data_IF_474596670634
#
_entry.id   IF_474596670634
#
_cell.length_a   1.000
_cell.length_b   1.000
_cell.length_c   1.000
_cell.angle_alpha   90.00
_cell.angle_beta   90.00
_cell.angle_gamma   90.00
#
_symmetry.space_group_name_H-M   'P 1'
#
loop_
_entity.id
_entity.type
_entity.pdbx_description
1 polymer ?
#
# COMPACT_ATOMS: atom_id res chain seq x y z
N UNK A 1 -13.91 -8.92 -25.41
CA UNK A 1 -14.63 -8.12 -26.16
C UNK A 1 -14.13 -6.73 -25.63
N UNK A 2 -13.21 -6.38 -26.39
CA UNK A 2 -12.46 -4.57 -26.07
C UNK A 2 -13.64 -3.87 -26.52
N UNK A 3 -14.29 -3.13 -25.75
CA UNK A 3 -15.20 -2.16 -25.50
C UNK A 3 -13.60 -0.42 -26.24
N UNK A 4 -13.59 -0.49 -27.12
CA UNK A 4 -12.72 0.28 -27.87
C UNK A 4 -13.62 2.01 -28.06
N UNK A 5 -13.93 2.47 -26.77
CA UNK A 5 -14.43 3.65 -26.64
C UNK A 5 -13.43 4.97 -27.28
N UNK A 6 -14.17 5.95 -27.90
CA UNK A 6 -13.45 7.07 -28.80
C UNK A 6 -12.28 7.76 -27.28
N UNK A 7 -11.50 8.16 -27.65
CA UNK A 7 -11.12 9.24 -26.65
C UNK A 7 -12.04 10.57 -25.75
N UNK A 8 -12.74 10.94 -26.79
CA UNK A 8 -13.60 12.30 -25.98
C UNK A 8 -14.49 10.97 -25.07
N UNK A 9 -15.29 10.27 -25.71
CA UNK A 9 -16.13 9.60 -24.79
C UNK A 9 -15.38 8.81 -23.50
N UNK A 10 -14.44 8.10 -23.62
CA UNK A 10 -13.47 8.03 -22.41
C UNK A 10 -13.55 9.02 -21.30
N UNK A 11 -12.92 9.86 -21.72
CA UNK A 11 -12.78 11.56 -20.80
C UNK A 11 -13.92 11.38 -20.31
N UNK A 12 -15.08 11.70 -21.15
CA UNK A 12 -16.12 11.80 -20.26
C UNK A 12 -16.72 10.68 -19.28
N UNK A 13 -16.39 9.63 -19.72
CA UNK A 13 -16.72 8.32 -18.96
C UNK A 13 -15.95 8.48 -17.22
N UNK A 14 -14.64 8.75 -17.83
CA UNK A 14 -13.40 8.76 -16.63
C UNK A 14 -14.16 9.76 -15.35
N UNK A 15 -14.36 11.14 -16.15
CA UNK A 15 -14.43 12.16 -15.58
C UNK A 15 -15.58 12.48 -14.71
N UNK A 16 -17.12 11.32 -15.13
CA UNK A 16 -18.08 10.92 -14.49
C UNK A 16 -17.63 10.07 -13.30
N UNK A 17 -17.28 8.86 -13.44
CA UNK A 17 -16.52 8.37 -12.86
C UNK A 17 -15.91 8.87 -11.76
N UNK A 18 -14.74 9.95 -11.72
CA UNK A 18 -14.59 10.82 -10.89
C UNK A 18 -14.92 11.29 -9.89
N UNK A 19 -16.19 12.05 -10.40
CA UNK A 19 -17.24 12.91 -9.85
C UNK A 19 -17.88 12.11 -8.43
N UNK A 20 -17.89 10.81 -9.23
CA UNK A 20 -18.70 9.66 -8.31
C UNK A 20 -18.07 8.74 -7.13
N UNK A 21 -16.89 8.78 -7.61
CA UNK A 21 -15.70 8.50 -6.42
C UNK A 21 -15.25 9.86 -5.70
N UNK A 22 -16.38 11.36 -5.47
CA UNK A 22 -15.34 12.42 -5.07
C UNK A 22 -14.48 12.23 -5.21
N UNK A 23 -13.44 12.71 -5.86
CA UNK A 23 -12.40 13.18 -6.46
C UNK A 23 -12.42 15.01 -6.16
N UNK A 24 -11.60 15.46 -5.25
CA UNK A 24 -11.41 16.85 -5.22
C UNK A 24 -11.65 17.94 -6.64
N UNK A 25 -12.17 19.09 -6.78
CA UNK A 25 -11.94 19.55 -7.80
C UNK A 25 -10.46 19.56 -8.78
N UNK A 26 -9.89 20.19 -7.66
CA UNK A 26 -8.19 20.38 -8.16
C UNK A 26 -7.60 19.26 -8.86
N UNK A 27 -7.84 17.99 -8.03
CA UNK A 27 -7.65 17.00 -9.31
C UNK A 27 -7.95 16.46 -9.92
N UNK A 28 -9.55 16.65 -10.78
CA UNK A 28 -9.94 16.65 -11.46
C UNK A 28 -9.81 17.84 -12.77
N UNK A 29 -9.45 18.74 -12.26
CA UNK A 29 -9.43 19.88 -13.18
C UNK A 29 -7.67 19.63 -13.73
N UNK A 30 -6.53 19.25 -12.95
CA UNK A 30 -5.11 18.44 -13.49
C UNK A 30 -5.83 17.16 -14.13
N UNK A 31 -6.20 16.60 -14.26
CA UNK A 31 -6.33 15.56 -15.00
C UNK A 31 -6.92 15.78 -16.28
N UNK A 32 -8.16 16.36 -15.97
CA UNK A 32 -8.69 17.84 -17.42
C UNK A 32 -7.87 17.92 -18.46
N UNK A 33 -6.76 18.70 -17.36
CA UNK A 33 -5.97 19.43 -18.36
C UNK A 33 -4.88 18.51 -19.38
N UNK A 34 -4.46 17.18 -18.18
CA UNK A 34 -3.63 16.44 -19.62
C UNK A 34 -4.36 15.97 -20.51
N UNK A 35 -5.71 15.68 -20.09
CA UNK A 35 -6.33 14.97 -21.24
C UNK A 35 -7.00 16.04 -22.51
N UNK A 36 -6.84 16.71 -22.22
CA UNK A 36 -7.12 17.85 -23.40
C UNK A 36 -6.03 18.08 -24.36
N UNK A 37 -4.81 17.85 -23.87
CA UNK A 37 -3.43 17.97 -24.48
C UNK A 37 -3.51 16.44 -25.06
N UNK A 38 -3.60 15.45 -24.35
CA UNK A 38 -4.12 14.56 -25.07
C UNK A 38 -4.55 14.09 -26.23
N UNK A 39 -5.78 14.66 -25.97
CA UNK A 39 -6.77 15.05 -27.14
C UNK A 39 -6.19 15.67 -28.41
N UNK A 40 -5.68 16.94 -28.08
CA UNK A 40 -5.00 17.53 -29.21
C UNK A 40 -3.69 16.86 -29.60
N UNK A 41 -3.21 16.36 -28.99
CA UNK A 41 -2.52 15.06 -29.70
C UNK A 41 -2.70 14.31 -30.68
N UNK A 42 -3.82 13.73 -29.77
CA UNK A 42 -4.86 12.59 -31.38
C UNK A 42 -5.13 13.03 -32.54
N UNK A 43 -5.73 14.19 -32.55
CA UNK A 43 -6.35 15.24 -32.92
C UNK A 43 -4.92 15.10 -34.16
N UNK A 44 -3.90 15.99 -33.79
CA UNK A 44 -3.07 15.63 -35.22
C UNK A 44 -2.01 14.31 -35.22
N UNK A 45 -2.89 13.38 -35.04
CA UNK A 45 -2.27 12.25 -35.82
C UNK A 45 -3.76 11.69 -36.46
N UNK A 46 -4.65 11.76 -36.56
CA UNK A 46 -5.57 11.19 -36.27
C UNK A 46 -6.35 10.00 -35.70
N UNK A 47 -5.58 9.66 -34.72
CA UNK A 47 -6.22 8.70 -33.81
C UNK A 47 -7.50 9.11 -33.08
N UNK A 48 -8.25 8.58 -33.33
CA UNK A 48 -9.69 8.44 -32.58
C UNK A 48 -9.74 7.77 -31.53
N UNK A 49 -8.84 6.84 -31.24
CA UNK A 49 -9.28 5.14 -30.17
C UNK A 49 -8.42 5.72 -28.91
N UNK A 50 -8.09 5.80 -28.15
CA UNK A 50 -7.02 5.62 -26.80
C UNK A 50 -6.53 4.00 -26.56
N UNK A 51 -5.42 4.24 -26.87
CA UNK A 51 -4.34 2.83 -26.42
C UNK A 51 -3.39 3.33 -25.70
N UNK A 52 -2.90 2.00 -25.11
CA UNK A 52 -1.90 2.09 -24.59
C UNK A 52 -0.01 2.62 -25.69
N UNK A 53 -0.16 2.41 -26.60
CA UNK A 53 1.33 3.08 -27.10
C UNK A 53 0.98 4.16 -27.75
N UNK A 54 -0.82 4.60 -27.95
CA UNK A 54 -0.38 6.32 -27.94
C UNK A 54 -0.02 6.66 -26.78
N UNK A 55 -0.64 6.45 -25.76
CA UNK A 55 -0.34 6.89 -24.23
C UNK A 55 1.32 6.84 -24.53
N UNK A 56 1.68 5.96 -24.23
CA UNK A 56 3.38 5.93 -23.95
C UNK A 56 3.88 6.87 -24.91
N UNK A 57 3.66 7.09 -26.15
CA UNK A 57 4.51 8.05 -27.33
C UNK A 57 4.04 9.15 -27.21
N UNK A 58 2.58 9.53 -26.55
CA UNK A 58 2.58 11.44 -25.83
C UNK A 58 3.18 11.32 -24.52
N UNK A 59 3.71 11.00 -23.82
CA UNK A 59 4.27 10.63 -22.35
C UNK A 59 5.97 10.98 -22.73
N UNK A 60 6.12 10.13 -23.57
CA UNK A 60 7.78 10.11 -24.25
C UNK A 60 7.75 12.08 -24.95
N UNK A 61 6.54 12.22 -25.93
CA UNK A 61 7.23 13.33 -26.49
C UNK A 61 6.96 14.79 -25.25
N UNK A 62 5.68 14.97 -24.71
CA UNK A 62 5.41 15.65 -24.34
C UNK A 62 5.69 16.13 -22.70
N UNK A 63 6.23 14.52 -21.77
CA UNK A 63 6.82 14.57 -20.69
C UNK A 63 7.90 14.03 -20.47
N UNK A 64 8.82 13.49 -21.75
CA UNK A 64 10.09 12.83 -21.77
C UNK A 64 10.01 11.41 -20.67
N UNK A 65 8.96 11.11 -20.66
CA UNK A 65 8.99 9.88 -20.33
C UNK A 65 9.00 7.97 -21.30
N UNK A 66 9.70 7.24 -21.03
CA UNK A 66 10.31 6.82 -19.90
C UNK A 66 11.60 7.96 -19.73
N UNK A 67 12.43 8.68 -18.75
CA UNK A 67 13.66 9.34 -18.44
C UNK A 67 14.45 8.54 -17.63
N UNK A 68 15.66 8.80 -17.74
CA UNK A 68 16.83 8.56 -16.90
C UNK A 68 16.75 9.24 -16.17
N UNK A 69 15.72 9.41 -14.92
CA UNK A 69 16.09 10.07 -13.85
C UNK A 69 16.60 9.35 -12.76
N UNK A 70 17.79 10.36 -12.22
CA UNK A 70 18.76 9.73 -11.51
C UNK A 70 17.69 10.36 -10.15
N UNK A 71 16.53 10.66 -9.83
CA UNK A 71 15.69 10.94 -9.05
C UNK A 71 14.18 11.13 -9.25
N UNK A 72 13.44 11.51 -7.87
CA UNK A 72 11.89 12.08 -7.75
C UNK A 72 11.54 12.60 -9.42
N UNK A 73 10.31 11.69 -10.27
CA UNK A 73 9.88 12.39 -11.33
C UNK A 73 9.39 13.90 -11.46
N UNK A 74 9.21 14.35 -12.05
CA UNK A 74 8.86 15.85 -12.05
C UNK A 74 7.46 16.02 -11.74
N UNK A 75 6.72 16.72 -10.69
CA UNK A 75 5.55 16.73 -10.56
C UNK A 75 4.27 16.93 -11.33
N UNK A 76 4.59 17.60 -12.71
CA UNK A 76 3.99 17.79 -13.60
C UNK A 76 3.44 15.98 -14.33
N UNK A 77 4.63 15.45 -14.39
CA UNK A 77 4.88 13.91 -14.86
C UNK A 77 4.07 13.18 -14.37
N UNK A 78 4.27 13.21 -13.10
CA UNK A 78 3.72 12.05 -12.36
C UNK A 78 2.28 12.65 -12.40
N UNK A 79 1.33 13.49 -12.38
CA UNK A 79 0.15 14.07 -13.04
C UNK A 79 -0.64 13.12 -14.16
N UNK A 80 0.66 13.34 -15.05
CA UNK A 80 0.41 13.18 -16.80
C UNK A 80 0.47 11.73 -16.81
N UNK A 81 1.36 10.62 -15.83
CA UNK A 81 1.20 9.36 -15.79
C UNK A 81 0.22 9.60 -15.08
N UNK A 82 -0.35 9.33 -14.42
CA UNK A 82 -1.95 8.99 -13.09
C UNK A 82 -2.96 9.61 -14.18
N UNK A 83 -3.00 10.64 -14.53
CA UNK A 83 -4.19 11.02 -15.84
C UNK A 83 -4.39 9.78 -17.13
N UNK A 84 -3.28 9.77 -17.25
CA UNK A 84 -3.30 8.41 -18.61
C UNK A 84 -3.07 7.44 -18.16
N UNK A 85 -3.00 6.64 -16.62
CA UNK A 85 -3.70 5.62 -16.58
C UNK A 85 -4.81 5.27 -16.01
N UNK A 86 -5.40 6.21 -15.29
CA UNK A 86 -6.62 6.37 -15.62
C UNK A 86 -7.62 6.03 -16.57
N UNK A 87 -7.17 6.87 -17.92
CA UNK A 87 -7.97 6.39 -19.11
C UNK A 87 -7.98 4.66 -19.01
N UNK A 88 -6.43 4.73 -19.14
CA UNK A 88 -6.62 2.88 -19.31
C UNK A 88 -6.88 1.68 -18.73
N UNK A 89 -6.98 1.88 -16.99
CA UNK A 89 -7.70 1.53 -16.10
C UNK A 89 -9.20 1.24 -16.34
N UNK A 90 -9.80 2.10 -16.59
CA UNK A 90 -10.99 2.33 -16.48
C UNK A 90 -11.03 1.83 -18.16
N UNK A 91 -10.56 2.04 -19.55
CA UNK A 91 -11.02 1.54 -20.59
C UNK A 91 -10.74 -0.40 -20.25
N UNK A 92 -10.14 -0.79 -19.63
CA UNK A 92 -10.26 -2.36 -19.45
C UNK A 92 -11.07 -2.72 -18.52
N UNK A 93 -10.88 -2.17 -17.22
CA UNK A 93 -11.87 -2.90 -16.26
C UNK A 93 -13.13 -2.04 -16.02
N UNK A 94 -13.53 -0.96 -16.60
CA UNK A 94 -14.51 -0.12 -16.12
C UNK A 94 -14.79 0.77 -14.90
N UNK A 95 -13.20 0.30 -14.14
CA UNK A 95 -12.75 1.23 -12.69
C UNK A 95 -11.76 1.68 -12.85
N UNK A 96 -11.72 2.80 -11.78
CA UNK A 96 -10.68 3.56 -11.49
C UNK A 96 -9.85 3.21 -10.38
N UNK A 97 -8.97 2.50 -10.16
CA UNK A 97 -7.94 1.96 -8.94
C UNK A 97 -7.72 3.30 -8.56
N UNK A 98 -8.75 3.52 -6.64
CA UNK A 98 -8.02 4.62 -6.37
C UNK A 98 -6.83 3.98 -5.26
N UNK A 99 -6.13 5.02 -5.36
CA UNK A 99 -4.98 4.97 -4.49
C UNK A 99 -5.72 5.68 -3.22
N UNK A 100 -6.14 4.41 -2.35
CA UNK A 100 -6.62 5.26 -1.25
C UNK A 100 -5.70 6.16 -0.64
N UNK A 101 -7.09 7.43 -0.23
CA UNK A 101 -6.18 8.53 0.26
C UNK A 101 -6.48 7.83 1.30
N UNK A 102 -5.30 8.54 2.61
CA UNK A 102 -5.25 7.58 3.73
C UNK A 102 -6.60 7.99 4.60
N UNK A 103 -7.87 7.91 4.58
CA UNK A 103 -8.84 8.17 5.77
C UNK A 103 -8.06 8.07 7.05
N UNK A 104 -8.32 9.06 7.66
CA UNK A 104 -7.82 9.04 8.39
C UNK A 104 -9.31 8.28 9.94
N UNK A 105 -8.30 7.41 10.20
CA UNK A 105 -9.66 6.61 11.12
C UNK A 105 -10.17 7.26 12.50
N UNK A 106 -11.65 7.75 12.38
CA UNK A 106 -12.38 8.13 13.25
C UNK A 106 -12.61 7.60 14.54
N UNK A 107 -12.23 9.01 15.45
CA UNK A 107 -11.65 8.53 17.03
C UNK A 107 -13.56 8.85 17.02
N UNK A 108 -13.98 7.20 17.81
CA UNK A 108 -15.57 7.67 18.36
C UNK A 108 -15.33 8.85 19.93
N UNK A 109 -15.95 9.01 20.60
CA UNK A 109 -16.13 10.04 21.99
C UNK A 109 -15.88 9.25 23.24
N UNK A 110 -16.02 8.06 22.90
CA UNK A 110 -15.48 7.12 24.56
C UNK A 110 -14.16 6.76 24.02
N UNK A 111 -13.27 6.96 23.20
CA UNK A 111 -11.86 7.33 23.19
C UNK A 111 -11.15 8.03 23.22
N UNK A 112 -11.66 9.25 23.12
CA UNK A 112 -11.25 10.48 22.71
C UNK A 112 -10.21 11.04 23.75
N UNK A 113 -10.59 10.78 25.36
CA UNK A 113 -9.57 10.98 26.41
C UNK A 113 -8.43 10.26 26.16
N UNK A 114 -8.72 8.86 25.87
CA UNK A 114 -7.47 7.62 25.94
C UNK A 114 -6.19 8.31 24.69
N UNK A 115 -7.16 8.81 23.44
CA UNK A 115 -6.20 9.11 22.64
C UNK A 115 -5.63 10.63 22.69
N UNK A 116 -5.82 11.55 23.33
CA UNK A 116 -5.86 12.86 24.35
C UNK A 116 -4.22 12.48 25.29
N UNK A 117 -4.42 11.48 26.08
CA UNK A 117 -3.48 10.86 26.90
C UNK A 117 -2.46 10.01 26.21
N UNK A 118 -2.76 9.75 25.57
CA UNK A 118 -1.37 9.27 24.64
C UNK A 118 -0.62 9.69 23.70
N UNK A 119 -1.13 10.71 23.22
CA UNK A 119 -0.89 11.77 23.03
C UNK A 119 0.37 12.60 23.25
N UNK A 120 -0.22 12.71 24.26
CA UNK A 120 0.68 13.49 26.01
C UNK A 120 1.98 12.54 26.31
N UNK A 121 1.78 11.37 26.92
CA UNK A 121 2.33 10.34 27.11
C UNK A 121 3.34 10.22 25.53
N UNK A 122 3.10 10.31 24.79
CA UNK A 122 4.21 10.27 23.40
C UNK A 122 4.82 11.23 23.22
N UNK A 123 4.65 12.29 23.36
CA UNK A 123 5.40 13.68 23.82
C UNK A 123 6.51 13.46 25.02
N UNK A 124 5.90 12.99 26.08
CA UNK A 124 6.57 13.20 27.45
C UNK A 124 7.77 11.97 27.17
N UNK A 125 7.83 10.92 26.37
CA UNK A 125 8.59 9.80 25.86
C UNK A 125 9.61 10.35 24.43
N UNK A 126 9.66 11.65 24.74
CA UNK A 126 11.05 12.21 23.71
C UNK A 126 10.37 12.20 22.00
N UNK A 127 9.46 12.16 21.69
CA UNK A 127 8.76 11.62 19.96
C UNK A 127 8.86 12.27 19.39
N UNK A 128 9.32 12.41 18.06
CA UNK A 128 8.83 13.70 17.01
C UNK A 128 7.59 13.69 16.48
N UNK A 129 7.30 14.71 16.15
CA UNK A 129 5.42 15.35 16.04
C UNK A 129 5.33 13.99 15.01
N UNK A 130 5.85 13.46 13.76
CA UNK A 130 5.79 12.67 12.71
C UNK A 130 5.59 11.19 13.47
N UNK A 131 6.36 11.28 14.68
CA UNK A 131 6.34 9.50 15.16
C UNK A 131 4.94 9.50 16.01
N UNK A 132 5.12 10.72 16.65
CA UNK A 132 3.25 10.84 17.18
C UNK A 132 2.21 10.66 16.34
N UNK A 133 2.00 11.14 15.17
CA UNK A 133 1.33 11.37 13.97
C UNK A 133 0.67 9.92 13.87
N UNK A 134 2.29 9.27 13.33
CA UNK A 134 2.01 7.74 13.54
C UNK A 134 1.38 6.59 14.50
N UNK A 135 1.87 6.82 15.21
CA UNK A 135 1.53 6.02 16.56
C UNK A 135 0.23 6.22 16.66
N UNK A 136 -0.53 7.24 17.07
CA UNK A 136 -1.99 7.80 16.97
C UNK A 136 -2.88 7.28 15.63
N UNK A 137 -2.21 7.33 14.36
CA UNK A 137 -3.55 6.16 12.95
C UNK A 137 -2.92 5.04 14.07
N UNK A 138 -2.06 4.34 14.07
CA UNK A 138 -2.19 3.08 14.09
C UNK A 138 -2.86 2.92 15.40
N UNK A 139 -3.11 3.50 16.65
CA UNK A 139 -4.14 3.65 17.66
C UNK A 139 -5.59 3.83 16.72
N UNK A 140 -5.41 4.49 16.27
CA UNK A 140 -7.25 4.89 15.44
C UNK A 140 -7.87 3.98 14.79
N UNK A 141 -6.79 3.05 14.12
CA UNK A 141 -7.14 2.11 13.31
C UNK A 141 -7.78 0.70 14.57
N UNK A 142 -7.01 0.60 15.51
CA UNK A 142 -7.44 -0.63 15.83
C UNK A 142 -8.60 0.11 17.14
N UNK A 143 -9.35 1.42 17.19
CA UNK A 143 -10.20 1.63 18.00
C UNK A 143 -11.06 1.63 16.98
N UNK A 144 -11.23 1.91 15.19
CA UNK A 144 -12.37 1.33 14.78
C UNK A 144 -12.27 0.18 14.19
N UNK A 145 -11.39 -0.64 14.59
CA UNK A 145 -11.76 -2.18 14.99
C UNK A 145 -12.35 -2.53 16.07
N UNK A 146 -12.32 -1.84 17.64
CA UNK A 146 -12.48 -1.99 18.86
C UNK A 146 -14.26 -1.76 18.45
N UNK A 147 -14.77 -0.33 17.82
CA UNK A 147 -15.89 -0.33 17.67
C UNK A 147 -17.13 -1.24 16.58
N UNK A 148 -16.00 -1.77 15.58
CA UNK A 148 -16.68 -3.08 14.36
C UNK A 148 -17.33 -4.15 15.59
N UNK A 149 -16.36 -3.94 16.82
CA UNK A 149 -16.35 -5.30 18.10
C UNK A 149 -17.61 -4.87 18.61
N UNK A 150 -18.12 -3.88 19.20
CA UNK A 150 -18.99 -2.99 19.37
C UNK A 150 -18.29 -2.83 21.13
N UNK A 151 -17.20 -2.71 20.75
CA UNK A 151 -16.17 -2.07 22.15
C UNK A 151 -16.22 -0.57 21.97
N UNK A 152 -17.06 0.13 22.88
CA UNK A 152 -16.74 1.38 23.52
C UNK A 152 -16.30 2.73 23.81
N UNK A 153 -15.03 1.77 24.53
CA UNK A 153 -14.53 2.21 26.17
C UNK A 153 -12.71 1.36 25.93
N UNK A 154 -11.95 2.22 26.51
CA UNK A 154 -10.54 1.43 26.99
C UNK A 154 -11.35 0.37 28.02
N UNK A 155 -12.03 0.82 28.99
CA UNK A 155 -11.96 -0.43 29.78
C UNK A 155 -12.80 -1.94 29.54
N UNK A 156 -13.15 -1.46 27.91
CA UNK A 156 -13.53 -3.00 27.56
C UNK A 156 -12.81 -3.77 26.82
N UNK A 157 -11.39 -3.15 26.80
CA UNK A 157 -10.63 -3.88 26.44
C UNK A 157 -10.13 -5.03 26.46
N UNK A 158 -10.15 -6.54 25.84
CA UNK A 158 -9.45 -7.83 26.40
C UNK A 158 -8.22 -8.34 25.16
N UNK A 159 -8.01 -9.42 25.96
CA UNK A 159 -6.99 -9.94 25.07
C UNK A 159 -6.80 -10.65 23.58
N UNK A 160 -8.04 -11.18 23.32
CA UNK A 160 -9.18 -11.53 22.64
C UNK A 160 -9.42 -9.75 21.16
N UNK A 161 -9.59 -8.86 21.63
CA UNK A 161 -9.77 -8.05 20.99
C UNK A 161 -8.01 -7.77 19.86
N UNK A 162 -7.31 -7.75 20.82
CA UNK A 162 -5.65 -7.51 20.36
C UNK A 162 -5.39 -8.27 19.70
N UNK A 163 -5.45 -9.99 20.08
CA UNK A 163 -5.35 -11.02 19.13
C UNK A 163 -6.59 -10.89 17.54
N UNK A 164 -7.58 -10.63 17.63
CA UNK A 164 -8.62 -10.28 16.45
C UNK A 164 -8.23 -8.84 15.43
N UNK A 165 -7.58 -8.12 15.73
CA UNK A 165 -6.88 -6.91 15.20
C UNK A 165 -5.52 -7.03 14.65
N UNK A 166 -5.06 -7.93 15.07
CA UNK A 166 -3.68 -8.74 14.81
C UNK A 166 -4.00 -9.49 13.24
N UNK A 167 -4.61 -10.56 13.61
CA UNK A 167 -5.47 -11.44 12.60
C UNK A 167 -5.65 -10.21 11.22
N UNK A 168 -6.68 -9.40 11.43
CA UNK A 168 -6.91 -8.54 10.71
C UNK A 168 -5.86 -7.59 9.51
N UNK A 169 -4.86 -7.82 10.02
CA UNK A 169 -3.43 -7.31 9.53
C UNK A 169 -2.74 -8.31 9.09
N UNK A 170 -2.94 -9.12 9.14
CA UNK A 170 -1.83 -10.21 8.83
C UNK A 170 -2.16 -10.56 6.75
N UNK A 171 -2.24 -10.07 6.62
CA UNK A 171 -2.33 -9.91 5.19
C UNK A 171 -1.26 -8.04 4.42
N UNK A 172 -0.91 -7.63 5.20
CA UNK A 172 -0.23 -6.74 5.26
C UNK A 172 1.45 -7.16 5.12
N UNK A 173 2.56 -6.56 4.51
CA UNK A 173 4.01 -6.39 4.57
C UNK A 173 4.51 -7.18 5.95
N UNK A 174 5.37 -7.63 6.01
CA UNK A 174 6.20 -8.19 7.53
C UNK A 174 6.59 -7.20 8.53
N UNK A 175 7.07 -5.58 7.33
CA UNK A 175 7.27 -4.84 8.03
C UNK A 175 6.62 -3.64 8.63
N UNK A 176 5.42 -3.89 7.79
CA UNK A 176 3.88 -3.24 7.99
C UNK A 176 3.85 -3.31 9.40
N UNK A 177 3.42 -4.81 9.76
CA UNK A 177 3.07 -5.69 10.74
C UNK A 177 3.42 -5.31 11.79
N UNK A 178 5.14 -5.44 12.09
CA UNK A 178 6.33 -5.23 12.91
C UNK A 178 5.70 -3.68 13.36
N UNK A 179 5.49 -2.79 12.22
CA UNK A 179 5.50 -1.42 13.07
C UNK A 179 4.81 -0.86 13.42
N UNK A 180 2.95 -1.88 13.21
CA UNK A 180 1.72 -2.28 14.07
C UNK A 180 1.60 -2.44 15.17
N UNK A 181 2.45 -3.95 15.33
CA UNK A 181 2.34 -4.05 16.97
C UNK A 181 3.61 -3.36 17.73
N UNK A 182 4.33 -2.73 17.43
CA UNK A 182 5.49 -1.87 18.19
C UNK A 182 4.23 -0.43 18.52
N UNK A 183 3.54 -0.01 17.34
CA UNK A 183 2.76 1.41 18.34
C UNK A 183 1.64 0.85 18.86
N UNK A 184 1.35 -0.17 18.31
CA UNK A 184 -0.06 -0.96 19.55
C UNK A 184 0.69 -1.10 20.96
N UNK A 185 1.79 -1.93 21.13
CA UNK A 185 2.82 -2.54 22.34
C UNK A 185 3.06 -0.69 23.01
N UNK A 186 3.03 -0.09 22.56
CA UNK A 186 3.02 1.53 23.00
C UNK A 186 1.93 1.88 23.93
N UNK A 187 1.22 1.72 23.09
CA UNK A 187 -0.37 2.41 23.51
C UNK A 187 -0.80 1.75 24.17
N UNK A 188 -0.62 -0.08 24.33
CA UNK A 188 -1.20 -0.84 25.50
C UNK A 188 -0.50 -0.15 27.20
N UNK A 189 1.03 0.17 27.23
CA UNK A 189 2.01 0.09 28.00
C UNK A 189 1.23 1.57 28.87
N UNK A 190 1.06 2.53 28.30
CA UNK A 190 0.42 3.62 28.07
C UNK A 190 -1.41 3.37 29.07
N UNK A 191 -1.79 2.53 28.56
CA UNK A 191 -3.53 2.26 28.94
C UNK A 191 -2.74 1.35 30.26
N UNK A 192 -2.13 0.89 30.49
CA UNK A 192 -1.76 0.21 32.06
C UNK A 192 -1.18 0.77 32.75
N UNK A 193 -0.37 2.24 32.18
CA UNK A 193 0.10 3.41 33.09
C UNK A 193 -0.87 3.97 33.75
N UNK A 194 -1.80 4.33 32.99
CA UNK A 194 -3.04 5.16 33.66
C UNK A 194 -4.03 4.34 34.39
N UNK A 195 -3.72 3.25 35.04
CA UNK A 195 -4.66 2.41 35.05
C UNK A 195 -5.99 1.97 34.49
N UNK A 196 -6.31 2.45 33.16
CA UNK A 196 -7.46 1.90 32.26
C UNK A 196 -7.39 0.72 32.00
N UNK A 197 -6.94 -0.07 32.15
CA UNK A 197 -7.15 -1.52 32.13
C UNK A 197 -5.88 -2.74 33.21
N UNK A 198 -6.80 -3.50 33.68
CA UNK A 198 -6.97 -4.31 34.76
C UNK A 198 -5.61 -5.47 33.65
N UNK A 199 -5.62 -5.77 32.51
CA UNK A 199 -4.72 -6.77 31.98
C UNK A 199 -4.02 -6.09 31.21
N UNK A 200 -2.21 -6.77 31.23
CA UNK A 200 -1.27 -6.65 30.49
C UNK A 200 -1.70 -6.91 29.35
N UNK A 201 -2.37 -6.17 28.47
CA UNK A 201 -2.43 -6.24 27.15
C UNK A 201 -1.13 -6.71 25.80
N UNK A 202 -0.11 -5.56 26.39
CA UNK A 202 1.13 -6.02 26.04
C UNK A 202 2.09 -7.57 25.65
N UNK A 203 1.05 -8.12 26.48
CA UNK A 203 1.33 -9.93 26.73
C UNK A 203 0.81 -10.13 25.31
N UNK A 204 -0.25 -10.03 24.85
CA UNK A 204 -1.02 -10.78 23.40
C UNK A 204 0.12 -10.35 22.24
N UNK A 205 0.57 -9.20 22.17
CA UNK A 205 1.21 -8.73 21.32
C UNK A 205 2.19 -10.11 20.73
N UNK A 206 2.42 -10.97 19.84
CA UNK A 206 3.73 -11.55 19.12
C UNK A 206 4.64 -11.13 18.89
N UNK A 207 6.02 -11.29 19.13
CA UNK A 207 7.20 -10.98 19.05
C UNK A 207 7.44 -11.48 17.60
N UNK A 208 7.49 -11.18 16.45
CA UNK A 208 7.77 -11.06 15.43
C UNK A 208 9.57 -10.81 14.86
N UNK A 209 10.30 -11.68 15.50
CA UNK A 209 11.49 -10.88 14.70
C UNK A 209 11.88 -10.89 13.33
N UNK A 210 12.20 -9.61 12.76
CA UNK A 210 12.60 -9.35 11.88
C UNK A 210 14.27 -9.60 12.05
N UNK A 211 14.46 -11.22 11.79
CA UNK A 211 15.73 -11.47 11.28
C UNK A 211 16.13 -10.52 10.33
N UNK A 212 16.82 -9.54 10.27
CA UNK A 212 16.96 -8.05 9.41
C UNK A 212 17.68 -8.84 8.41
N UNK A 213 16.74 -8.80 7.16
CA UNK A 213 16.93 -9.01 5.57
C UNK A 213 18.33 -8.78 5.41
N UNK A 214 19.52 -9.14 5.40
CA UNK A 214 20.91 -7.98 5.82
C UNK A 214 20.78 -7.27 4.88
N UNK A 215 21.35 -6.22 5.05
CA UNK A 215 21.29 -5.19 3.99
C UNK A 215 22.27 -5.85 2.74
N UNK A 216 22.47 -5.78 1.97
CA UNK A 216 23.11 -6.14 1.11
C UNK A 216 24.53 -4.90 1.21
N UNK A 217 25.55 -4.74 1.78
CA UNK A 217 26.45 -4.14 1.63
C UNK A 217 27.05 -3.45 0.16
N UNK A 218 26.80 -2.05 0.54
CA UNK A 218 27.41 -1.05 -0.39
C UNK A 218 28.58 -1.88 -1.14
N UNK A 219 29.47 -2.24 -0.02
CA UNK A 219 30.95 -2.59 -0.69
C UNK A 219 30.79 -3.86 -1.75
N UNK A 220 29.53 -4.18 -2.03
CA UNK A 220 30.11 -6.03 -2.90
C UNK A 220 29.82 -5.75 -4.10
N UNK A 221 30.30 -6.48 -4.94
CA UNK A 221 30.37 -6.10 -6.40
C UNK A 221 29.33 -6.47 -7.37
N UNK A 222 28.80 -5.80 -8.16
CA UNK A 222 27.45 -6.89 -9.06
C UNK A 222 27.17 -8.02 -9.08
N UNK A 223 28.93 -9.19 -9.26
CA UNK A 223 28.36 -10.40 -8.84
C UNK A 223 28.03 -11.09 -8.33
N UNK A 224 29.06 -10.70 -7.10
CA UNK A 224 28.36 -11.15 -5.57
C UNK A 224 27.00 -10.66 -5.26
N UNK A 225 26.44 -9.60 -5.80
CA UNK A 225 25.03 -9.23 -5.24
C UNK A 225 24.03 -10.00 -6.06
N UNK A 226 24.27 -10.25 -7.15
CA UNK A 226 23.42 -11.35 -8.18
C UNK A 226 22.95 -12.91 -7.28
N UNK A 227 24.33 -13.23 -7.00
CA UNK A 227 24.50 -14.55 -6.69
C UNK A 227 23.63 -14.63 -5.33
N UNK A 228 24.07 -13.51 -4.33
CA UNK A 228 23.63 -13.90 -2.98
C UNK A 228 21.72 -13.20 -2.72
N UNK A 229 21.38 -12.81 -3.68
CA UNK A 229 20.00 -12.40 -3.47
C UNK A 229 18.54 -12.91 -4.39
N UNK A 230 18.67 -14.06 -4.47
CA UNK A 230 17.82 -14.75 -5.52
C UNK A 230 16.37 -13.83 -5.78
N UNK A 231 16.11 -12.96 -4.67
CA UNK A 231 14.38 -13.04 -4.71
C UNK A 231 13.50 -11.46 -5.62
N UNK A 232 14.80 -10.86 -5.96
CA UNK A 232 14.76 -9.58 -6.83
C UNK A 232 14.41 -10.21 -8.53
N UNK A 233 13.58 -9.91 -9.22
CA UNK A 233 12.95 -10.53 -10.21
C UNK A 233 13.82 -9.57 -11.37
N UNK A 234 13.67 -8.03 -11.03
CA UNK A 234 14.44 -7.36 -11.78
C UNK A 234 16.04 -7.39 -11.89
N UNK A 235 16.24 -7.68 -10.74
CA UNK A 235 18.25 -8.22 -10.81
C UNK A 235 18.47 -9.56 -11.43
N UNK A 236 17.43 -10.25 -11.45
CA UNK A 236 17.29 -11.92 -12.03
C UNK A 236 17.26 -10.78 -13.55
N UNK A 237 16.35 -10.90 -13.95
CA UNK A 237 16.31 -10.52 -15.41
C UNK A 237 17.24 -9.13 -16.39
N UNK A 238 17.74 -8.35 -15.40
CA UNK A 238 19.02 -7.91 -15.81
C UNK A 238 20.29 -8.65 -15.94
N UNK A 239 20.44 -9.47 -14.86
CA UNK A 239 21.74 -10.49 -14.90
C UNK A 239 21.24 -11.27 -16.07
N UNK A 240 19.57 -12.10 -16.37
CA UNK A 240 19.91 -12.97 -17.46
C UNK A 240 19.87 -12.10 -18.76
N UNK A 241 19.54 -10.89 -19.25
CA UNK A 241 19.32 -10.26 -20.70
C UNK A 241 21.34 -10.01 -20.33
N UNK A 242 22.05 -9.48 -19.18
CA UNK A 242 23.24 -9.71 -19.29
C UNK A 242 24.59 -10.35 -19.76
N UNK A 243 23.99 -11.56 -18.89
CA UNK A 243 24.90 -12.88 -19.12
C UNK A 243 24.57 -13.36 -20.69
N UNK A 244 22.93 -13.92 -20.87
CA UNK A 244 22.78 -14.30 -22.15
C UNK A 244 22.65 -13.95 -23.02
N UNK A 245 22.44 -12.30 -23.24
CA UNK A 245 22.26 -11.30 -24.05
C UNK A 245 20.61 -11.84 -24.91
N UNK A 246 19.85 -12.12 -24.44
CA UNK A 246 18.38 -12.47 -24.73
C UNK A 246 17.31 -12.22 -24.03
N UNK A 247 16.61 -11.28 -24.38
CA UNK A 247 15.22 -11.05 -23.51
C UNK A 247 14.70 -12.23 -22.64
N UNK A 248 14.08 -11.35 -21.18
CA UNK A 248 14.27 -12.28 -20.27
C UNK A 248 12.26 -12.61 -20.55
N UNK A 249 11.85 -13.82 -20.43
CA UNK A 249 10.85 -14.29 -20.56
C UNK A 249 9.73 -14.26 -19.16
N UNK A 250 9.00 -13.85 -19.25
CA UNK A 250 7.78 -13.92 -17.94
C UNK A 250 7.59 -15.27 -17.52
N UNK A 251 7.74 -15.85 -16.83
CA UNK A 251 6.54 -16.79 -15.63
C UNK A 251 5.55 -16.28 -15.67
N UNK A 252 4.31 -16.88 -16.01
CA UNK A 252 3.27 -16.12 -16.32
C UNK A 252 2.46 -16.48 -14.97
N UNK A 253 1.47 -15.66 -14.99
CA UNK A 253 0.03 -15.61 -13.78
C UNK A 253 0.22 -16.41 -12.85
N UNK A 254 0.67 -17.86 -12.98
CA UNK A 254 0.59 -18.77 -12.04
C UNK A 254 1.85 -19.05 -11.15
N UNK A 255 2.57 -18.27 -11.42
CA UNK A 255 3.93 -18.55 -10.52
C UNK A 255 3.63 -18.06 -9.32
N UNK A 256 3.10 -16.72 -9.45
CA UNK A 256 2.36 -15.43 -8.16
C UNK A 256 1.47 -16.18 -7.24
N UNK A 257 0.32 -16.98 -8.41
CA UNK A 257 -0.34 -17.42 -7.76
C UNK A 257 0.47 -19.16 -6.61
N UNK A 258 1.13 -19.37 -6.95
CA UNK A 258 2.15 -20.60 -6.55
C UNK A 258 2.92 -20.31 -5.21
N UNK A 259 3.75 -18.99 -5.57
CA UNK A 259 4.72 -18.35 -4.41
C UNK A 259 3.44 -18.01 -3.61
N UNK A 260 2.37 -17.48 -3.59
CA UNK A 260 1.80 -16.85 -2.46
C UNK A 260 1.10 -17.96 -1.94
N UNK A 261 0.60 -19.41 -2.75
CA UNK A 261 0.13 -20.29 -1.49
C UNK A 261 1.51 -21.51 -0.79
N UNK A 262 2.47 -21.34 -1.32
CA UNK A 262 3.64 -22.12 -0.82
C UNK A 262 4.24 -21.05 0.88
N UNK A 263 3.95 -19.41 0.78
CA UNK A 263 4.12 -18.97 1.90
C UNK A 263 3.12 -19.05 2.63
N UNK A 264 1.46 -18.94 2.62
CA UNK A 264 0.74 -19.64 3.10
C UNK A 264 0.65 -21.04 3.92
N UNK A 265 1.24 -21.60 3.34
CA UNK A 265 1.63 -23.07 4.06
C UNK A 265 2.66 -22.77 5.29
N UNK A 266 3.74 -21.99 4.69
CA UNK A 266 4.80 -22.05 5.66
C UNK A 266 4.36 -21.39 7.19
N UNK A 267 3.09 -20.58 6.76
CA UNK A 267 3.53 -19.63 8.35
C UNK A 267 1.60 -20.44 8.67
N UNK A 268 1.38 -21.05 8.11
CA UNK A 268 0.29 -22.17 8.81
C UNK A 268 0.86 -23.49 9.45
N UNK A 269 1.94 -23.86 9.19
CA UNK A 269 3.00 -24.63 10.10
C UNK A 269 3.85 -24.10 10.79
N UNK A 270 4.26 -22.72 10.80
CA UNK A 270 4.81 -22.46 11.90
C UNK A 270 3.96 -22.13 13.21
N UNK A 271 2.51 -21.88 12.78
CA UNK A 271 1.28 -21.20 13.59
C UNK A 271 1.09 -23.14 14.28
N UNK A 272 1.03 -24.23 13.32
CA UNK A 272 0.91 -25.19 14.12
C UNK A 272 2.05 -25.77 15.11
N UNK A 273 3.29 -25.40 14.79
CA UNK A 273 4.48 -25.89 15.82
C UNK A 273 4.40 -25.09 16.97
N UNK A 274 3.64 -23.92 17.19
CA UNK A 274 3.45 -23.04 18.05
C UNK A 274 2.42 -23.29 18.95
N UNK A 275 1.37 -24.84 18.64
CA UNK A 275 0.52 -25.10 19.47
C UNK A 275 -1.08 -24.41 19.03
N UNK A 276 -0.94 -23.67 17.90
CA UNK A 276 -2.40 -22.69 17.58
C UNK A 276 -3.03 -24.28 16.28
N UNK A 277 -4.57 -23.97 16.44
CA UNK A 277 -5.39 -25.00 16.00
C UNK A 277 -5.61 -23.71 14.06
N UNK A 278 -5.29 -24.02 13.08
CA UNK A 278 -6.21 -23.43 11.87
C UNK A 278 -7.15 -24.04 11.74
N UNK A 279 -8.20 -23.47 11.70
CA UNK A 279 -9.58 -24.00 11.01
C UNK A 279 -9.22 -23.14 9.70
N UNK A 280 -9.43 -24.15 8.56
CA UNK A 280 -9.62 -23.94 7.29
C UNK A 280 -10.97 -23.35 6.87
N UNK A 281 -11.36 -22.00 7.16
CA UNK A 281 -13.01 -22.03 5.88
C UNK A 281 -12.81 -22.12 4.61
N UNK A 282 -13.26 -22.78 4.15
CA UNK A 282 -13.75 -23.53 3.03
C UNK A 282 -14.93 -22.57 2.51
#
# INVERSE_FOLDING_TARGET
>A
MESTKNLPELINAVTSELLRLRYSPVTISKCNAVWQKLLSYTQAKDLLHFSEKLSESFLLEYYKYPADYSGEFPYGTRIALRAVRMLGDYQLYGIILRKRKKQQPSCPDGFTDAIRGFVLYSYQSRNTVKTVERKVFIVKCFIEYLTMQNVSTCSGINKQHASGFITSILGLKKITINQYLYKLGCFFRFLHSEGSSSVNLRMAIPQINDAKERRIPTVWSPKEKSVACPSHLILRIAYHILLTKEPYKELGTEYLAEREREREQRVIRQLQLKGYQILKVS
#
